data_IF_554305451876
#
_entry.id   IF_554305451876
#
_cell.length_a   1.000
_cell.length_b   1.000
_cell.length_c   1.000
_cell.angle_alpha   90.00
_cell.angle_beta   90.00
_cell.angle_gamma   90.00
#
_symmetry.space_group_name_H-M   'P 1'
#
loop_
_entity.id
_entity.type
_entity.pdbx_description
1 polymer ?
#
# COMPACT_ATOMS: atom_id res chain seq x y z
N UNK A 1 2.67 -8.83 -9.93
CA UNK A 1 2.51 -7.09 -9.44
C UNK A 1 3.78 -6.46 -10.47
N UNK A 2 4.58 -7.30 -11.28
CA UNK A 2 5.83 -6.38 -11.83
C UNK A 2 4.59 -6.04 -12.95
N UNK A 3 4.32 -6.89 -13.85
CA UNK A 3 3.37 -6.72 -15.13
C UNK A 3 2.43 -5.75 -15.15
N UNK A 4 1.85 -5.24 -13.72
CA UNK A 4 0.81 -4.33 -13.66
C UNK A 4 1.69 -2.96 -13.29
N UNK A 5 2.95 -3.13 -13.30
CA UNK A 5 3.40 -1.43 -13.18
C UNK A 5 4.06 -1.46 -14.67
N UNK A 6 4.49 -2.35 -15.27
CA UNK A 6 5.04 -2.26 -16.26
C UNK A 6 3.33 -1.35 -17.86
N UNK A 7 2.37 -2.37 -17.12
CA UNK A 7 0.92 -1.72 -17.83
C UNK A 7 0.48 -0.01 -17.29
N UNK A 8 0.87 -0.03 -15.95
CA UNK A 8 0.49 1.28 -15.37
C UNK A 8 1.22 2.64 -15.95
N UNK A 9 2.56 2.37 -16.06
CA UNK A 9 3.58 2.89 -16.48
C UNK A 9 3.89 3.34 -18.05
N UNK A 10 3.41 2.18 -19.19
CA UNK A 10 3.40 2.50 -20.55
C UNK A 10 5.03 2.03 -20.93
N UNK A 11 5.86 1.26 -19.70
CA UNK A 11 7.19 0.77 -20.33
C UNK A 11 7.06 -1.01 -20.41
N UNK A 12 6.82 -0.88 -21.86
CA UNK A 12 6.89 -2.41 -22.14
C UNK A 12 8.38 -3.01 -23.14
N UNK A 13 9.34 -2.80 -22.19
CA UNK A 13 10.80 -3.92 -22.65
C UNK A 13 11.51 -3.15 -22.29
N UNK A 14 12.45 -4.20 -21.48
CA UNK A 14 13.52 -4.50 -20.55
C UNK A 14 13.77 -4.22 -19.60
N UNK A 15 12.77 -3.52 -18.95
CA UNK A 15 12.96 -3.16 -17.18
C UNK A 15 12.97 -4.35 -16.56
N UNK A 16 13.88 -4.59 -15.30
CA UNK A 16 13.84 -5.44 -14.54
C UNK A 16 12.92 -5.53 -13.50
N UNK A 17 12.45 -6.87 -12.56
CA UNK A 17 11.50 -6.95 -12.26
C UNK A 17 11.22 -5.97 -11.17
N UNK A 18 12.10 -5.98 -10.33
CA UNK A 18 12.88 -4.69 -8.92
C UNK A 18 12.11 -3.55 -9.97
N UNK A 19 12.65 -2.66 -10.93
CA UNK A 19 12.59 -1.60 -11.60
C UNK A 19 11.14 -1.82 -11.83
N UNK A 20 9.95 -2.49 -12.24
CA UNK A 20 9.10 -2.49 -12.32
C UNK A 20 8.14 -1.86 -11.33
N UNK A 21 8.60 -2.80 -10.48
CA UNK A 21 8.02 -2.51 -8.92
C UNK A 21 8.05 -1.63 -8.11
N UNK A 22 9.05 -0.90 -8.01
CA UNK A 22 9.86 0.11 -7.82
C UNK A 22 9.29 1.63 -8.15
N UNK A 23 8.43 1.43 -9.88
CA UNK A 23 7.74 2.80 -10.24
C UNK A 23 6.54 2.41 -10.20
N UNK A 24 5.91 1.01 -10.32
CA UNK A 24 4.61 0.75 -9.50
C UNK A 24 4.25 1.83 -8.05
N UNK A 25 5.55 1.61 -7.25
CA UNK A 25 5.17 2.66 -6.07
C UNK A 25 5.04 3.81 -6.23
N UNK A 26 6.24 4.03 -7.01
CA UNK A 26 6.71 5.46 -7.49
C UNK A 26 4.88 6.39 -8.09
N UNK A 27 4.53 5.27 -8.70
CA UNK A 27 3.08 6.16 -9.37
C UNK A 27 2.14 5.95 -8.74
N UNK A 28 1.96 4.92 -8.00
CA UNK A 28 0.73 5.07 -6.65
C UNK A 28 1.18 6.10 -5.35
N UNK A 29 2.22 6.02 -5.45
CA UNK A 29 2.80 7.10 -4.16
C UNK A 29 2.36 8.99 -4.85
N UNK A 30 2.49 9.48 -6.19
CA UNK A 30 2.44 10.26 -6.72
C UNK A 30 0.91 10.62 -7.11
N UNK A 31 -0.10 9.65 -7.22
CA UNK A 31 -1.41 9.79 -7.39
C UNK A 31 -1.68 9.85 -6.19
N UNK A 32 -1.02 9.24 -5.17
CA UNK A 32 -1.80 9.10 -3.51
C UNK A 32 -1.53 11.16 -3.02
N UNK A 33 -0.97 11.67 -3.67
CA UNK A 33 0.20 12.87 -3.82
C UNK A 33 -1.09 13.93 -4.43
N UNK A 34 -1.29 13.87 -5.83
CA UNK A 34 -1.80 14.61 -6.65
C UNK A 34 -3.51 14.47 -6.22
N UNK A 35 -3.56 13.55 -5.66
CA UNK A 35 -5.39 13.66 -5.76
C UNK A 35 -5.85 14.10 -4.30
N UNK A 36 -4.76 14.24 -3.39
CA UNK A 36 -4.54 14.50 -2.14
C UNK A 36 -5.28 13.53 -1.41
N UNK A 37 -5.19 12.83 -1.16
CA UNK A 37 -5.53 11.55 -0.55
C UNK A 37 -5.31 11.34 0.80
N UNK A 38 -6.79 11.74 1.88
CA UNK A 38 -6.59 11.96 3.09
C UNK A 38 -5.78 10.88 3.61
N UNK A 39 -4.76 11.48 4.99
CA UNK A 39 -4.56 9.91 5.91
C UNK A 39 -5.21 9.25 6.69
N UNK A 40 -5.21 8.31 7.58
CA UNK A 40 -6.24 8.10 8.07
C UNK A 40 -6.72 8.52 9.44
N UNK A 41 -5.59 9.67 9.93
CA UNK A 41 -5.75 10.41 10.64
C UNK A 41 -7.20 11.42 10.47
N UNK A 42 -6.95 11.90 9.10
CA UNK A 42 -8.11 12.65 8.91
C UNK A 42 -9.71 12.06 8.88
N UNK A 43 -9.93 10.98 8.95
CA UNK A 43 -11.18 10.12 9.76
C UNK A 43 -11.41 10.12 10.72
N UNK A 44 -10.74 10.50 11.68
CA UNK A 44 -10.73 10.43 13.11
C UNK A 44 -10.00 9.18 13.41
N UNK A 45 -9.11 8.11 12.94
CA UNK A 45 -8.16 7.44 13.23
C UNK A 45 -7.53 7.66 14.17
N UNK A 46 -6.71 6.69 15.03
CA UNK A 46 -5.75 7.29 15.86
C UNK A 46 -4.84 5.76 16.52
N UNK A 47 -3.69 6.00 16.88
CA UNK A 47 -3.21 4.89 17.71
C UNK A 47 -4.22 4.01 18.58
N UNK A 48 -4.88 4.44 19.33
CA UNK A 48 -6.15 3.52 20.07
C UNK A 48 -6.70 2.76 18.83
N UNK A 49 -7.02 3.17 17.78
CA UNK A 49 -8.10 2.53 16.71
C UNK A 49 -7.00 1.07 16.32
N UNK A 50 -5.82 1.00 16.09
CA UNK A 50 -4.86 0.65 15.54
C UNK A 50 -5.13 -1.24 15.73
N UNK A 51 -5.56 -1.36 16.99
CA UNK A 51 -5.27 -2.78 17.46
C UNK A 51 -6.61 -3.47 16.98
N UNK A 52 -7.64 -2.53 17.28
CA UNK A 52 -8.89 -3.09 16.75
C UNK A 52 -9.39 -3.27 15.63
N UNK A 53 -8.52 -2.23 14.16
CA UNK A 53 -8.24 -2.71 12.78
C UNK A 53 -8.02 -4.00 12.48
N UNK A 54 -6.65 -3.80 13.34
CA UNK A 54 -5.63 -5.30 12.95
C UNK A 54 -6.35 -6.33 12.91
N UNK A 55 -7.06 -6.49 14.02
CA UNK A 55 -7.81 -8.06 14.57
C UNK A 55 -9.07 -8.22 13.66
N UNK A 56 -9.60 -7.09 13.11
CA UNK A 56 -10.30 -7.10 12.24
C UNK A 56 -10.16 -7.33 10.97
N UNK A 57 -9.13 -6.89 10.63
CA UNK A 57 -8.67 -7.16 9.15
C UNK A 57 -8.61 -8.95 8.98
N UNK A 58 -9.28 -9.01 7.72
CA UNK A 58 -8.52 -10.44 7.29
C UNK A 58 -7.58 -10.47 6.00
N UNK A 59 -6.79 -11.19 5.83
CA UNK A 59 -5.58 -11.19 4.83
C UNK A 59 -5.24 -12.20 4.11
N UNK A 60 -6.60 -13.14 4.55
CA UNK A 60 -6.87 -14.52 3.65
C UNK A 60 -6.43 -14.33 1.99
N UNK A 61 -6.96 -13.12 1.10
CA UNK A 61 -6.64 -12.71 -0.12
C UNK A 61 -5.09 -12.57 -0.28
N UNK A 62 -4.53 -11.93 0.84
CA UNK A 62 -3.27 -11.33 0.18
C UNK A 62 -2.16 -12.59 -0.07
N UNK A 63 -1.01 -12.19 -0.75
CA UNK A 63 -0.40 -12.85 -1.24
C UNK A 63 0.36 -13.16 -0.66
N UNK A 64 0.68 -12.52 0.68
CA UNK A 64 1.72 -12.66 1.61
C UNK A 64 1.16 -12.89 3.04
N UNK A 65 1.33 -13.90 3.75
CA UNK A 65 0.61 -13.89 5.07
C UNK A 65 1.54 -12.44 5.74
N UNK A 66 0.72 -11.87 6.37
CA UNK A 66 0.71 -10.74 7.37
C UNK A 66 0.92 -10.94 8.56
N UNK A 67 1.67 -10.86 9.80
CA UNK A 67 0.86 -11.26 11.44
C UNK A 67 -0.03 -9.67 11.78
N UNK A 68 -0.35 -9.73 12.63
CA UNK A 68 -1.25 -8.16 13.21
C UNK A 68 -0.35 -7.06 13.34
N UNK A 69 1.26 -7.58 13.97
CA UNK A 69 2.05 -6.80 13.98
C UNK A 69 2.59 -6.17 12.74
N UNK A 70 2.44 -6.81 11.34
CA UNK A 70 2.75 -6.21 10.50
C UNK A 70 1.69 -5.29 9.76
N UNK A 71 0.31 -5.71 10.19
CA UNK A 71 -0.74 -4.80 9.74
C UNK A 71 -0.90 -3.54 10.99
N UNK A 72 -1.09 -3.58 11.98
CA UNK A 72 -0.56 -2.88 12.91
C UNK A 72 0.44 -1.74 12.51
N UNK A 73 1.53 -2.08 12.22
CA UNK A 73 2.97 -1.20 11.68
C UNK A 73 2.63 -0.71 10.31
N UNK A 74 1.52 -1.04 9.12
CA UNK A 74 1.19 -0.08 7.91
C UNK A 74 0.36 0.64 8.02
N UNK A 75 -0.59 -0.17 9.10
CA UNK A 75 -1.45 1.66 9.66
C UNK A 75 -1.04 2.73 10.15
N UNK A 76 0.30 2.40 11.08
CA UNK A 76 0.79 3.68 11.82
C UNK A 76 1.30 4.38 10.97
N UNK A 77 2.17 3.56 9.45
CA UNK A 77 2.88 4.52 9.01
C UNK A 77 1.99 5.82 7.86
N UNK A 78 0.19 5.09 7.84
CA UNK A 78 -0.51 6.09 7.45
C UNK A 78 -1.60 6.51 8.43
N UNK A 79 -1.07 6.77 9.75
CA UNK A 79 -1.95 7.83 10.84
C UNK A 79 -1.79 9.17 9.80
#
# INVERSE_FOLDING_TARGET
FASVGDLITGEVADSSIELSLKRLIYELDEWVSLLRMPRLGHYGVGQQHLEMIAAKSSNKESPVKLSQTDIIDILRQRL
#
